data_IF_125509958470
#
_entry.id   IF_125509958470
#
_cell.length_a   1.000
_cell.length_b   1.000
_cell.length_c   1.000
_cell.angle_alpha   90.00
_cell.angle_beta   90.00
_cell.angle_gamma   90.00
#
_symmetry.space_group_name_H-M   'P 1'
#
loop_
_entity.id
_entity.type
_entity.pdbx_description
1 polymer ?
#
# COMPACT_ATOMS: atom_id res chain seq x y z
N UNK A 1 -10.87 13.41 9.28
CA UNK A 1 -9.24 12.68 9.64
C UNK A 1 -8.93 11.94 8.42
N UNK A 2 -7.66 12.01 7.61
CA UNK A 2 -7.45 11.24 6.84
C UNK A 2 -6.14 10.15 8.03
N UNK A 3 -7.07 8.84 7.97
CA UNK A 3 -6.24 7.67 8.72
C UNK A 3 -4.47 7.31 8.09
N UNK A 4 -4.25 7.65 8.95
CA UNK A 4 -2.24 7.36 9.01
C UNK A 4 -2.43 5.59 8.60
N UNK A 5 -1.62 5.03 7.54
CA UNK A 5 -1.73 3.99 7.36
C UNK A 5 -0.12 3.35 7.19
N UNK A 6 0.94 4.34 7.58
CA UNK A 6 2.18 4.08 7.19
C UNK A 6 2.52 2.81 8.02
N UNK A 7 1.91 2.24 9.38
CA UNK A 7 2.41 1.00 10.07
C UNK A 7 1.79 -0.59 9.01
N UNK A 8 0.80 -0.40 8.02
CA UNK A 8 0.48 -1.32 7.39
C UNK A 8 1.00 -1.28 6.60
N UNK A 9 1.64 -0.43 5.56
CA UNK A 9 2.41 -0.36 4.14
C UNK A 9 3.61 -0.87 4.85
N UNK A 10 4.80 -0.24 6.19
CA UNK A 10 5.72 -0.65 6.58
C UNK A 10 5.13 -2.25 6.83
N UNK A 11 4.21 -3.14 7.29
CA UNK A 11 4.40 -4.29 7.36
C UNK A 11 4.09 -4.65 6.12
N UNK A 12 3.35 -4.62 5.37
CA UNK A 12 3.76 -4.64 3.89
C UNK A 12 4.95 -4.86 3.39
N UNK A 13 5.92 -3.98 3.28
CA UNK A 13 7.34 -4.13 2.54
C UNK A 13 8.36 -4.33 3.33
N UNK A 14 7.76 -4.93 4.83
CA UNK A 14 9.12 -5.98 5.13
C UNK A 14 8.68 -7.11 5.53
N UNK A 15 7.60 -7.34 4.79
CA UNK A 15 6.73 -8.73 4.78
C UNK A 15 7.59 -9.80 4.28
N UNK A 16 8.13 -11.01 4.06
CA UNK A 16 8.52 -11.78 3.55
C UNK A 16 7.86 -12.17 1.85
N UNK A 17 8.29 -12.88 1.28
CA UNK A 17 8.13 -12.97 -0.44
C UNK A 17 6.58 -13.63 -0.24
N UNK A 18 6.72 -14.57 0.68
CA UNK A 18 5.25 -15.76 1.08
C UNK A 18 4.14 -15.05 1.80
N UNK A 19 4.42 -14.08 2.31
CA UNK A 19 3.45 -13.34 2.92
C UNK A 19 2.10 -12.91 2.55
N UNK A 20 0.80 -13.44 2.89
CA UNK A 20 -0.47 -13.05 2.66
C UNK A 20 -0.53 -11.72 3.12
N UNK A 21 -1.45 -10.90 2.80
CA UNK A 21 -2.41 -9.96 3.14
C UNK A 21 -2.70 -10.46 4.58
N UNK A 22 -2.59 -9.43 5.68
CA UNK A 22 -3.21 -9.84 6.78
C UNK A 22 -4.86 -9.57 7.24
N UNK A 23 -5.29 -8.24 6.13
CA UNK A 23 -6.15 -7.61 6.38
C UNK A 23 -7.25 -8.02 5.93
N UNK A 24 -8.56 -7.21 5.26
CA UNK A 24 -9.55 -7.71 4.85
C UNK A 24 -9.53 -7.32 3.57
N UNK A 25 -9.70 -8.03 2.24
CA UNK A 25 -9.91 -6.98 1.36
C UNK A 25 -10.46 -5.98 1.10
N UNK A 26 -10.09 -5.00 -0.17
CA UNK A 26 -10.28 -3.62 -0.29
C UNK A 26 -10.72 -2.49 0.98
N UNK A 27 -10.36 -3.36 2.36
CA UNK A 27 -10.02 -2.13 3.21
C UNK A 27 -8.54 -1.34 3.14
N UNK A 28 -8.70 -0.12 3.51
CA UNK A 28 -7.69 1.03 3.84
C UNK A 28 -6.07 0.47 3.63
N UNK A 29 -6.84 -0.31 5.42
CA UNK A 29 -4.91 -1.34 5.81
C UNK A 29 -4.95 -2.62 4.91
N UNK A 30 -6.01 -3.19 4.11
CA UNK A 30 -5.79 -4.02 3.14
C UNK A 30 -4.88 -3.09 1.85
N UNK A 31 -5.24 -2.60 1.32
CA UNK A 31 -4.84 -1.43 0.05
C UNK A 31 -3.47 -1.07 0.71
N UNK A 32 -3.21 -0.98 2.06
CA UNK A 32 -1.67 -0.25 2.53
C UNK A 32 -0.65 -1.22 2.65
N UNK A 33 -1.01 -2.10 3.05
CA UNK A 33 -0.05 -3.52 2.76
C UNK A 33 0.32 -3.95 1.58
N UNK A 34 -0.65 -4.10 0.99
CA UNK A 34 -0.56 -4.23 -0.64
C UNK A 34 0.58 -3.58 -1.17
N UNK A 35 0.12 -1.94 -0.99
CA UNK A 35 0.98 -0.81 -1.73
C UNK A 35 2.67 -1.69 -1.07
N UNK A 36 2.61 -1.10 0.18
CA UNK A 36 4.14 -1.98 0.66
C UNK A 36 4.69 -2.71 0.00
N UNK A 37 4.02 -4.14 0.01
CA UNK A 37 4.59 -4.81 -0.93
C UNK A 37 5.30 -4.99 -2.49
N UNK A 38 4.53 -4.07 -3.19
CA UNK A 38 4.36 -3.37 -4.29
C UNK A 38 6.08 -2.21 -4.43
N UNK A 39 6.01 -2.02 -3.43
CA UNK A 39 7.19 -0.83 -3.17
C UNK A 39 8.27 -1.53 -2.83
N UNK A 40 8.23 -3.31 -2.42
CA UNK A 40 9.62 -3.47 -1.97
C UNK A 40 9.63 -4.36 -3.22
N UNK A 41 9.28 -4.91 -4.07
CA UNK A 41 9.58 -5.66 -4.99
C UNK A 41 9.61 -4.28 -6.66
N UNK A 42 8.98 -3.45 -6.83
CA UNK A 42 9.95 -2.67 -7.42
C UNK A 42 11.10 -2.07 -6.81
N UNK A 43 11.63 -2.41 -5.69
CA UNK A 43 12.61 -1.84 -5.22
C UNK A 43 13.46 -0.30 -4.73
N UNK A 44 12.02 0.07 -4.04
CA UNK A 44 11.70 1.62 -3.48
C UNK A 44 11.95 1.35 -2.41
N UNK A 45 12.48 2.85 -1.60
CA UNK A 45 12.80 2.80 -0.11
C UNK A 45 11.66 2.37 0.25
N UNK A 46 11.31 2.63 2.07
CA UNK A 46 10.60 1.99 2.65
C UNK A 46 9.50 3.39 2.74
N UNK A 47 8.48 3.13 3.08
CA UNK A 47 7.56 4.17 3.13
C UNK A 47 7.37 5.12 4.77
N UNK A 48 7.34 6.14 4.98
CA UNK A 48 7.59 7.25 5.68
C UNK A 48 6.02 7.76 6.09
N UNK A 49 5.34 8.36 5.34
CA UNK A 49 4.28 8.94 5.43
C UNK A 49 2.99 8.21 4.17
N UNK A 50 2.12 7.75 5.14
CA UNK A 50 0.86 7.04 3.94
C UNK A 50 -0.10 7.16 4.35
N UNK A 51 -1.17 7.88 3.47
CA UNK A 51 -2.78 7.83 3.68
C UNK A 51 -3.69 8.08 3.01
N UNK A 52 -4.87 7.03 2.88
CA UNK A 52 -5.55 7.00 2.02
C UNK A 52 -6.07 8.35 0.78
N UNK A 53 -5.89 8.38 -0.36
CA UNK A 53 -6.05 9.22 -1.27
C UNK A 53 -8.26 9.03 -1.73
N UNK A 54 -8.69 9.77 -2.73
CA UNK A 54 -9.66 9.11 -2.84
C UNK A 54 -9.89 8.15 -3.92
N UNK A 55 -10.90 6.86 -3.39
CA UNK A 55 -11.16 5.79 -4.08
C UNK A 55 -10.39 5.03 -3.42
N UNK A 56 -9.88 3.95 -4.74
CA UNK A 56 -8.90 3.19 -4.19
C UNK A 56 -7.01 3.41 -4.78
N UNK A 57 -7.31 4.34 -3.78
CA UNK A 57 -5.60 5.31 -4.56
C UNK A 57 -5.17 5.60 -2.79
N UNK A 58 -3.94 5.25 -2.67
CA UNK A 58 -2.57 5.48 -1.44
C UNK A 58 -1.55 6.40 -2.11
N UNK A 59 -1.70 7.69 -0.94
CA UNK A 59 -0.53 8.46 -1.33
C UNK A 59 0.48 8.18 -0.36
N UNK A 60 2.00 8.13 -1.09
CA UNK A 60 2.76 7.59 -0.21
C UNK A 60 4.60 8.47 -0.45
N UNK A 61 4.23 9.18 0.56
CA UNK A 61 4.96 10.75 0.40
C UNK A 61 4.34 11.12 -1.18
N UNK A 62 5.33 11.85 -2.27
CA UNK A 62 5.33 12.66 -3.33
C UNK A 62 4.33 11.41 -3.94
N UNK A 63 4.50 9.97 -4.27
CA UNK A 63 3.84 9.50 -5.22
C UNK A 63 2.24 9.10 -5.13
N UNK A 64 1.75 8.85 -5.81
CA UNK A 64 0.23 8.63 -5.71
C UNK A 64 0.15 6.95 -6.47
N UNK A 65 -0.43 5.84 -6.00
CA UNK A 65 -0.41 4.46 -6.07
C UNK A 65 -2.09 4.31 -6.38
N UNK A 66 -2.21 3.70 -7.24
CA UNK A 66 -3.77 2.80 -7.31
C UNK A 66 -3.60 1.61 -7.10
N UNK A 67 -4.82 1.21 -6.42
CA UNK A 67 -4.72 -0.32 -5.97
C UNK A 67 -6.27 -0.99 -7.11
N UNK A 68 -5.88 -2.13 -7.49
CA UNK A 68 -7.41 -2.64 -8.34
C UNK A 68 -7.99 -3.66 -7.27
N UNK A 69 -8.97 -3.61 -7.15
CA UNK A 69 -10.09 -4.20 -6.39
C UNK A 69 -10.30 -5.78 -6.72
N UNK A 70 -9.86 -6.09 -8.15
CA UNK A 70 -10.11 -7.05 -8.85
C UNK A 70 -9.12 -8.07 -8.46
N UNK A 71 -8.06 -7.37 -8.81
CA UNK A 71 -6.75 -8.34 -8.29
C UNK A 71 -5.66 -8.19 -7.60
N UNK A 72 -5.79 -7.27 -6.66
CA UNK A 72 -4.92 -6.42 -6.17
C UNK A 72 -3.81 -5.70 -6.18
N UNK A 73 -3.51 -5.83 -7.59
CA UNK A 73 -2.48 -4.54 -8.28
C UNK A 73 -2.60 -3.67 -8.10
N UNK A 74 -1.18 -2.90 -7.55
CA UNK A 74 -0.56 -1.64 -7.75
C UNK A 74 0.24 -1.22 -8.99
N UNK A 75 0.10 0.34 -9.05
CA UNK A 75 0.42 0.89 -9.95
C UNK A 75 0.59 2.53 -9.56
N UNK A 76 2.03 3.06 -9.96
CA UNK A 76 1.84 4.17 -9.64
C UNK A 76 1.40 5.23 -10.87
N UNK A 77 1.01 5.68 -10.08
CA UNK A 77 -0.34 7.33 -11.30
C UNK A 77 0.29 8.32 -11.42
N UNK A 78 1.39 9.07 -10.22
CA UNK A 78 1.72 10.36 -10.27
C UNK A 78 3.02 10.02 -9.54
#
# INVERSE_FOLDING_TARGET
>A
MATDLTAEVKQGFEAPAEARNPFYHSSASGIAWDCGRWLQQTGRTAPRAVRMSRGYSVRVGDMLISWNPKNGACERIS
#
